data_IF_023496936813
#
_entry.id   IF_023496936813
#
_cell.length_a   1.000
_cell.length_b   1.000
_cell.length_c   1.000
_cell.angle_alpha   90.00
_cell.angle_beta   90.00
_cell.angle_gamma   90.00
#
_symmetry.space_group_name_H-M   'P 1'
#
loop_
_entity.id
_entity.type
_entity.pdbx_description
1 polymer ?
#
# COMPACT_ATOMS: atom_id res chain seq x y z
N UNK A 1 -24.23 9.34 19.47
CA UNK A 1 -24.98 7.90 19.04
C UNK A 1 -26.21 7.80 18.05
N UNK A 2 -26.50 8.85 17.39
CA UNK A 2 -28.00 9.41 16.22
C UNK A 2 -26.17 8.73 15.17
N UNK A 3 -25.17 9.35 14.73
CA UNK A 3 -24.52 9.01 13.71
C UNK A 3 -23.76 7.92 12.81
N UNK A 4 -23.96 7.34 13.95
CA UNK A 4 -23.51 5.95 13.34
C UNK A 4 -24.76 5.32 12.43
N UNK A 5 -26.20 5.08 13.04
CA UNK A 5 -26.96 4.96 12.83
C UNK A 5 -27.62 5.45 11.23
N UNK A 6 -27.71 6.69 10.48
CA UNK A 6 -27.68 7.00 9.45
C UNK A 6 -26.81 6.70 8.21
N UNK A 7 -25.44 5.94 8.83
CA UNK A 7 -23.88 6.25 8.10
C UNK A 7 -24.36 4.53 7.40
N UNK A 8 -24.55 3.54 8.74
CA UNK A 8 -25.28 2.42 8.21
C UNK A 8 -26.49 1.88 6.99
N UNK A 9 -27.37 2.71 7.41
CA UNK A 9 -28.48 3.01 6.61
C UNK A 9 -28.10 3.78 4.87
N UNK A 10 -26.88 4.72 4.59
CA UNK A 10 -27.01 5.25 3.43
C UNK A 10 -26.30 3.78 3.28
N UNK A 11 -24.94 3.72 3.76
CA UNK A 11 -24.57 2.65 3.06
C UNK A 11 -25.11 1.04 2.40
N UNK A 12 -25.92 0.84 3.62
CA UNK A 12 -26.80 -0.38 2.80
C UNK A 12 -28.15 -0.11 1.82
N UNK A 13 -28.36 1.05 2.02
CA UNK A 13 -29.07 1.94 0.87
C UNK A 13 -28.20 1.83 -0.35
N UNK A 14 -27.11 2.15 -0.60
CA UNK A 14 -25.84 2.23 -1.36
C UNK A 14 -26.00 1.05 -2.11
N UNK A 15 -25.62 -0.09 -0.89
CA UNK A 15 -25.50 -1.60 -1.53
C UNK A 15 -26.67 -2.03 -2.17
N UNK A 16 -27.69 -1.67 -1.43
CA UNK A 16 -29.18 -2.23 -1.88
C UNK A 16 -29.85 -1.59 -3.27
N UNK A 17 -29.09 -0.46 -3.66
CA UNK A 17 -29.06 0.36 -4.61
C UNK A 17 -28.37 -0.33 -5.88
N UNK A 18 -27.14 -1.09 -5.68
CA UNK A 18 -26.09 -1.67 -6.33
C UNK A 18 -26.63 -2.99 -6.70
N UNK A 19 -26.89 -3.48 -6.05
CA UNK A 19 -27.52 -4.97 -5.55
C UNK A 19 -28.93 -5.09 -6.59
N UNK A 20 -29.66 -4.03 -6.44
CA UNK A 20 -30.49 -3.76 -7.66
C UNK A 20 -30.74 -3.15 -8.71
N UNK A 21 -29.60 -2.56 -9.54
CA UNK A 21 -29.00 -1.94 -10.53
C UNK A 21 -28.23 -3.61 -10.79
N UNK A 22 -27.21 -4.32 -10.21
CA UNK A 22 -27.28 -5.52 -10.47
C UNK A 22 -28.17 -6.21 -11.43
N UNK A 23 -29.20 -6.28 -11.10
CA UNK A 23 -30.38 -7.37 -11.82
C UNK A 23 -30.98 -6.46 -12.92
N UNK A 24 -30.83 -5.33 -12.94
CA UNK A 24 -31.60 -4.66 -13.94
C UNK A 24 -31.04 -4.90 -15.53
N UNK A 25 -29.88 -5.00 -15.75
CA UNK A 25 -29.06 -5.36 -16.58
C UNK A 25 -29.60 -5.85 -17.92
N UNK A 26 -30.47 -6.83 -17.25
CA UNK A 26 -31.80 -7.48 -18.48
C UNK A 26 -32.90 -6.43 -18.30
N UNK A 27 -34.16 -6.24 -19.68
CA UNK A 27 -35.07 -5.35 -19.58
C UNK A 27 -35.70 -6.99 -18.77
N UNK A 28 -35.84 -6.18 -17.62
CA UNK A 28 -36.22 -6.78 -16.72
C UNK A 28 -37.84 -6.79 -16.46
N UNK A 29 -38.41 -8.00 -17.08
CA UNK A 29 -39.93 -8.40 -17.70
C UNK A 29 -40.26 -8.35 -16.03
N UNK A 30 -41.07 -7.58 -15.25
CA UNK A 30 -41.70 -7.87 -14.05
C UNK A 30 -43.73 -8.03 -14.12
N UNK A 31 -43.68 -9.88 -14.69
CA UNK A 31 -44.87 -9.83 -14.59
C UNK A 31 -45.68 -10.16 -12.97
N UNK A 32 -46.78 -8.61 -12.92
CA UNK A 32 -47.40 -8.62 -11.68
C UNK A 32 -48.49 -9.82 -11.77
N UNK A 33 -47.82 -10.77 -11.00
CA UNK A 33 -48.68 -12.04 -10.44
C UNK A 33 -49.90 -12.11 -9.99
N UNK A 34 -50.63 -11.20 -9.47
CA UNK A 34 -52.16 -10.88 -9.78
C UNK A 34 -52.72 -10.09 -10.59
N UNK A 35 -51.88 -9.38 -11.88
CA UNK A 35 -52.74 -8.55 -12.78
C UNK A 35 -52.40 -9.88 -14.21
N UNK A 36 -51.45 -9.86 -14.25
CA UNK A 36 -50.56 -10.74 -15.34
C UNK A 36 -50.53 -9.64 -16.12
N UNK A 37 -49.99 -7.97 -15.74
CA UNK A 37 -49.36 -7.12 -16.19
C UNK A 37 -47.87 -7.11 -16.54
N UNK A 38 -47.73 -7.36 -18.07
CA UNK A 38 -46.01 -7.45 -18.12
C UNK A 38 -45.55 -5.47 -17.80
N UNK A 39 -44.82 -5.00 -17.62
CA UNK A 39 -43.58 -3.76 -17.22
C UNK A 39 -42.30 -4.10 -17.53
N UNK A 40 -42.10 -3.88 -18.75
CA UNK A 40 -40.62 -3.31 -18.53
C UNK A 40 -40.17 -1.85 -18.58
N UNK A 41 -39.18 -2.40 -17.33
CA UNK A 41 -38.71 -1.29 -16.97
C UNK A 41 -37.30 -1.10 -17.43
N UNK A 42 -36.74 -0.08 -18.40
CA UNK A 42 -35.22 0.84 -18.40
C UNK A 42 -35.22 1.61 -17.52
N UNK A 43 -34.33 0.84 -16.57
CA UNK A 43 -33.58 2.24 -16.01
C UNK A 43 -32.44 3.32 -16.17
N UNK A 44 -32.81 3.04 -17.27
CA UNK A 44 -32.30 4.02 -18.28
C UNK A 44 -33.00 5.38 -18.28
N UNK A 45 -34.98 5.57 -18.49
CA UNK A 45 -35.37 6.41 -19.23
C UNK A 45 -35.48 7.45 -17.85
N UNK A 46 -34.71 7.57 -16.29
CA UNK A 46 -34.77 8.14 -15.31
C UNK A 46 -33.35 9.37 -15.22
N UNK A 47 -33.43 9.80 -15.32
CA UNK A 47 -32.62 11.17 -15.94
C UNK A 47 -31.62 11.49 -14.74
N UNK A 48 -32.34 11.32 -13.17
CA UNK A 48 -31.52 10.93 -12.50
C UNK A 48 -30.58 9.42 -12.01
N UNK A 49 -30.93 8.87 -12.54
CA UNK A 49 -30.01 7.44 -12.42
C UNK A 49 -29.37 7.06 -13.57
N UNK A 50 -28.91 8.03 -14.47
CA UNK A 50 -28.18 7.93 -15.43
C UNK A 50 -27.00 7.98 -15.16
N UNK A 51 -26.43 8.90 -13.91
CA UNK A 51 -25.08 8.28 -13.71
C UNK A 51 -24.13 7.69 -13.03
N UNK A 52 -25.26 7.02 -12.52
CA UNK A 52 -25.18 5.48 -11.50
C UNK A 52 -25.23 4.24 -12.63
N UNK A 53 -25.88 4.29 -13.64
CA UNK A 53 -25.95 3.50 -14.78
C UNK A 53 -24.92 3.63 -15.82
N UNK A 54 -24.02 4.63 -15.39
CA UNK A 54 -23.01 5.40 -16.48
C UNK A 54 -21.23 4.00 -14.85
N UNK A 55 -21.74 4.59 -13.77
CA UNK A 55 -20.61 3.78 -12.78
C UNK A 55 -21.00 2.67 -12.83
N UNK A 56 -22.33 2.41 -12.80
CA UNK A 56 -22.91 0.17 -12.94
C UNK A 56 -21.88 0.04 -14.38
N UNK A 57 -22.24 0.73 -15.40
CA UNK A 57 -21.56 0.14 -16.59
C UNK A 57 -20.42 0.21 -16.66
N UNK A 58 -19.38 1.35 -16.13
CA UNK A 58 -17.72 1.29 -16.02
C UNK A 58 -17.43 0.10 -15.08
N UNK A 59 -17.70 -0.40 -14.26
CA UNK A 59 -17.49 -1.21 -13.48
C UNK A 59 -18.08 -2.69 -13.47
N UNK A 60 -18.67 -2.97 -14.23
CA UNK A 60 -19.32 -4.18 -14.95
C UNK A 60 -18.58 -4.37 -16.56
N UNK A 61 -18.48 -3.04 -16.55
CA UNK A 61 -17.17 -3.76 -18.07
C UNK A 61 -15.56 -4.18 -18.01
N UNK A 62 -15.33 -3.27 -16.32
CA UNK A 62 -14.07 -3.11 -15.64
C UNK A 62 -13.49 -4.64 -15.44
N UNK A 63 -14.34 -5.71 -15.73
CA UNK A 63 -14.59 -6.93 -15.14
C UNK A 63 -14.34 -7.95 -16.39
N UNK A 64 -14.41 -7.23 -17.83
CA UNK A 64 -14.47 -8.32 -18.82
C UNK A 64 -13.03 -8.28 -19.22
N UNK A 65 -12.36 -9.43 -19.36
CA UNK A 65 -11.45 -9.80 -19.71
C UNK A 65 -11.00 -9.15 -21.34
N UNK A 66 -10.18 -8.39 -21.45
CA UNK A 66 -9.42 -8.08 -22.77
C UNK A 66 -8.37 -8.51 -22.98
N UNK A 67 -8.29 -9.59 -23.35
CA UNK A 67 -6.51 -10.14 -23.49
C UNK A 67 -5.98 -9.99 -24.83
N UNK A 68 -7.02 -9.93 -26.18
CA UNK A 68 -6.20 -9.16 -27.25
C UNK A 68 -6.06 -7.59 -27.44
N UNK A 69 -6.15 -6.88 -26.35
CA UNK A 69 -5.89 -5.39 -26.57
C UNK A 69 -4.65 -5.20 -25.55
N UNK A 70 -3.62 -4.33 -26.50
CA UNK A 70 -2.37 -4.02 -25.71
C UNK A 70 -2.30 -3.20 -24.27
N UNK A 71 -3.16 -2.84 -23.95
CA UNK A 71 -3.45 -1.52 -23.24
C UNK A 71 -5.51 -2.05 -22.51
N UNK A 72 -5.08 -2.00 -21.25
CA UNK A 72 -6.14 -1.92 -20.71
C UNK A 72 -6.31 -1.39 -19.16
N UNK A 73 -6.57 -0.11 -19.02
CA UNK A 73 -6.84 0.21 -17.69
C UNK A 73 -8.43 1.05 -17.22
N UNK A 74 -7.76 1.05 -16.29
CA UNK A 74 -9.78 1.60 -15.37
C UNK A 74 -9.06 2.59 -14.07
N UNK A 75 -10.34 3.49 -13.73
CA UNK A 75 -10.42 3.95 -12.35
C UNK A 75 -11.20 3.68 -12.10
N UNK A 76 -11.12 3.85 -10.47
CA UNK A 76 -11.71 3.78 -9.39
C UNK A 76 -11.76 4.66 -8.32
N UNK A 77 -12.91 5.19 -7.83
CA UNK A 77 -12.86 6.34 -6.89
C UNK A 77 -14.48 5.78 -6.06
N UNK A 78 -13.95 6.77 -4.72
CA UNK A 78 -15.56 6.31 -4.19
C UNK A 78 -15.38 7.19 -2.49
N UNK A 79 -16.12 7.26 -1.92
CA UNK A 79 -15.79 7.42 -0.27
C UNK A 79 -15.39 6.33 0.11
N UNK A 80 -14.57 6.50 1.63
CA UNK A 80 -14.08 5.40 2.34
C UNK A 80 -14.34 5.68 3.69
N UNK A 81 -14.55 4.35 4.87
CA UNK A 81 -14.25 4.87 6.19
C UNK A 81 -13.72 3.98 6.72
N UNK A 82 -12.89 4.03 7.89
CA UNK A 82 -11.61 3.22 8.48
C UNK A 82 -11.69 4.11 9.77
N UNK A 83 -11.37 3.51 10.44
CA UNK A 83 -11.69 4.43 12.12
C UNK A 83 -10.00 5.45 12.33
N UNK A 84 -9.22 4.89 11.57
CA UNK A 84 -7.88 5.94 11.77
C UNK A 84 -8.20 7.21 10.58
N UNK A 85 -8.71 6.79 9.82
CA UNK A 85 -8.98 8.34 8.61
C UNK A 85 -9.71 8.86 8.52
N UNK A 86 -10.82 8.22 9.49
CA UNK A 86 -12.27 8.63 9.58
C UNK A 86 -13.07 8.82 8.00
N UNK A 87 -13.69 9.14 7.74
CA UNK A 87 -14.27 9.71 6.42
C UNK A 87 -13.11 10.27 5.39
N UNK A 88 -13.22 9.48 4.32
CA UNK A 88 -11.95 9.65 3.30
C UNK A 88 -13.02 9.36 1.89
N UNK A 89 -12.04 10.41 0.69
CA UNK A 89 -12.47 10.36 -0.88
C UNK A 89 -11.44 9.36 -1.45
N UNK A 90 -11.01 8.88 -1.70
CA UNK A 90 -10.08 8.43 -2.95
C UNK A 90 -10.67 7.58 -3.63
N UNK A 91 -9.00 7.55 -4.66
CA UNK A 91 -9.12 6.60 -6.09
C UNK A 91 -8.08 6.15 -6.38
N UNK A 92 -8.24 5.35 -7.41
CA UNK A 92 -6.98 4.59 -7.72
C UNK A 92 -7.04 4.14 -9.26
N UNK A 93 -5.83 4.86 -10.46
CA UNK A 93 -6.03 3.75 -11.48
C UNK A 93 -5.39 2.95 -11.83
N UNK A 94 -5.50 2.09 -12.37
CA UNK A 94 -4.49 0.88 -12.75
C UNK A 94 -4.44 0.44 -14.41
N UNK A 95 -3.54 0.12 -15.20
CA UNK A 95 -3.26 -0.41 -16.19
C UNK A 95 -2.65 -1.16 -16.64
N UNK A 96 -2.87 -2.01 -16.95
CA UNK A 96 -2.20 -3.20 -18.31
C UNK A 96 -1.61 -2.66 -19.24
N UNK A 97 -0.52 -3.24 -19.74
CA UNK A 97 -0.05 -2.80 -21.31
C UNK A 97 1.13 -3.90 -21.37
N UNK A 98 1.38 -4.24 -22.70
CA UNK A 98 2.41 -4.79 -23.38
C UNK A 98 3.60 -3.66 -24.14
N UNK A 99 4.74 -3.67 -24.29
CA UNK A 99 5.36 -3.27 -24.47
C UNK A 99 5.90 -4.13 -25.96
N UNK A 100 5.89 -5.11 -26.21
CA UNK A 100 5.37 -6.31 -27.77
C UNK A 100 4.48 -6.52 -27.78
N UNK A 101 3.08 -6.20 -28.71
CA UNK A 101 1.70 -6.69 -28.65
C UNK A 101 2.18 -8.36 -29.66
N UNK A 102 3.62 -8.76 -30.17
CA UNK A 102 3.27 -9.92 -31.06
C UNK A 102 4.21 -10.91 -29.98
N UNK A 103 4.48 -10.76 -28.91
CA UNK A 103 4.97 -11.78 -28.07
C UNK A 103 3.87 -11.57 -26.51
N UNK A 104 3.60 -12.76 -26.95
CA UNK A 104 2.23 -13.47 -26.34
C UNK A 104 2.38 -14.14 -24.74
N UNK A 105 4.33 -14.33 -24.85
CA UNK A 105 4.59 -14.99 -23.79
C UNK A 105 5.05 -13.73 -22.74
N UNK A 106 5.43 -12.89 -22.80
CA UNK A 106 5.97 -11.34 -22.49
C UNK A 106 4.67 -10.95 -21.48
N UNK A 107 5.12 -10.77 -20.09
CA UNK A 107 3.98 -10.58 -19.02
C UNK A 107 3.98 -9.10 -19.36
N UNK A 108 2.66 -8.55 -19.08
CA UNK A 108 1.88 -7.32 -18.92
C UNK A 108 2.69 -6.64 -18.34
N UNK A 109 2.83 -5.70 -18.49
CA UNK A 109 3.69 -4.47 -17.45
C UNK A 109 2.05 -4.06 -16.79
N UNK A 110 2.27 -3.08 -15.81
CA UNK A 110 1.34 -2.92 -15.04
C UNK A 110 1.87 -1.38 -13.85
N UNK A 111 0.66 0.04 -14.14
CA UNK A 111 1.24 0.77 -13.64
C UNK A 111 -0.26 0.68 -13.10
N UNK A 112 0.18 1.34 -11.52
CA UNK A 112 -1.15 1.87 -10.31
C UNK A 112 -0.98 3.26 -9.66
N UNK A 113 -1.56 4.02 -9.85
CA UNK A 113 -1.76 5.19 -9.64
C UNK A 113 -2.93 5.00 -8.63
N UNK A 114 -2.90 6.22 -7.14
CA UNK A 114 -3.65 6.21 -6.12
C UNK A 114 -3.61 7.54 -5.63
N UNK A 115 -5.05 8.54 -5.35
CA UNK A 115 -4.90 9.40 -4.72
C UNK A 115 -6.18 9.12 -3.49
N UNK A 116 -5.87 10.02 -1.93
CA UNK A 116 -7.06 9.74 -1.07
C UNK A 116 -6.66 11.22 0.04
N UNK A 117 -7.89 11.71 0.11
CA UNK A 117 -7.92 12.69 0.83
C UNK A 117 -8.56 12.62 2.37
N UNK A 118 -8.59 12.93 3.66
CA UNK A 118 -9.48 12.37 4.72
C UNK A 118 -9.53 13.35 5.23
N UNK A 119 -10.79 13.68 6.26
CA UNK A 119 -11.17 14.81 7.46
C UNK A 119 -10.28 14.63 8.70
N UNK A 120 -9.62 13.31 8.73
CA UNK A 120 -8.23 13.39 9.51
C UNK A 120 -7.01 14.07 9.20
N UNK A 121 -6.85 14.59 8.26
CA UNK A 121 -5.66 15.25 7.29
C UNK A 121 -4.92 14.49 6.85
N UNK A 122 -5.75 12.78 6.62
CA UNK A 122 -4.27 12.27 5.57
C UNK A 122 -4.55 13.20 4.45
N UNK A 123 -3.40 13.23 3.56
CA UNK A 123 -3.20 13.43 2.11
C UNK A 123 -2.47 12.52 1.42
N UNK A 124 -2.68 11.63 0.34
CA UNK A 124 -1.74 10.76 0.05
C UNK A 124 -1.73 10.52 -1.40
N UNK A 125 -0.74 10.53 -2.03
CA UNK A 125 -0.52 10.14 -3.87
C UNK A 125 0.37 9.86 -4.06
N UNK A 126 0.27 8.36 -4.87
CA UNK A 126 1.52 7.77 -5.52
C UNK A 126 0.82 7.35 -6.76
N UNK A 127 2.16 6.48 -7.64
CA UNK A 127 2.29 5.78 -8.27
C UNK A 127 3.33 4.59 -8.23
N UNK A 128 3.02 3.76 -8.84
CA UNK A 128 3.64 2.30 -8.96
C UNK A 128 3.61 1.79 -10.34
N UNK A 129 4.49 1.36 -10.80
CA UNK A 129 4.84 0.91 -12.00
C UNK A 129 6.10 -0.86 -12.04
N UNK A 130 5.80 -1.61 -12.70
CA UNK A 130 6.66 -2.92 -12.49
C UNK A 130 6.09 -2.90 -14.18
N UNK A 131 7.48 -3.44 -15.01
CA UNK A 131 7.84 -2.85 -16.85
C UNK A 131 7.97 -3.99 -17.18
N UNK A 132 7.83 -4.99 -17.74
CA UNK A 132 8.45 -6.08 -18.68
C UNK A 132 8.28 -5.21 -20.24
N UNK A 133 10.02 -5.14 -20.56
CA UNK A 133 10.92 -4.66 -21.69
C UNK A 133 10.26 -6.15 -22.74
N UNK A 134 10.81 -5.26 -23.98
CA UNK A 134 10.54 -6.33 -24.65
C UNK A 134 11.50 -7.70 -24.65
N UNK A 135 10.95 -9.08 -24.84
CA UNK A 135 11.82 -10.26 -25.27
C UNK A 135 11.96 -10.72 -23.40
N UNK A 136 11.41 -10.13 -22.34
CA UNK A 136 11.30 -9.68 -21.21
C UNK A 136 13.28 -10.17 -20.78
N UNK A 137 13.80 -9.42 -21.30
CA UNK A 137 15.32 -9.06 -21.06
C UNK A 137 15.70 -7.57 -19.94
N UNK A 138 14.93 -6.84 -19.76
CA UNK A 138 15.03 -5.74 -18.89
C UNK A 138 13.55 -5.76 -18.14
N UNK A 139 13.85 -5.34 -17.29
CA UNK A 139 12.46 -5.15 -16.30
C UNK A 139 12.98 -3.53 -15.43
N UNK A 140 12.00 -2.70 -15.13
CA UNK A 140 11.76 -1.53 -14.75
C UNK A 140 10.84 -1.47 -13.69
N UNK A 141 11.25 -1.51 -12.22
CA UNK A 141 9.88 -1.05 -11.39
C UNK A 141 10.46 0.17 -10.75
N UNK A 142 9.48 0.98 -10.33
CA UNK A 142 9.44 1.86 -9.77
C UNK A 142 8.38 2.66 -8.92
N UNK A 143 8.16 3.35 -8.18
CA UNK A 143 7.11 3.67 -6.90
C UNK A 143 8.09 4.89 -6.55
N UNK A 144 6.97 6.13 -6.65
CA UNK A 144 6.94 7.41 -6.54
C UNK A 144 5.82 7.65 -5.06
N UNK A 145 6.28 8.12 -3.65
CA UNK A 145 4.55 8.61 -3.20
C UNK A 145 4.73 9.55 -2.56
N UNK A 146 3.80 10.29 -2.28
CA UNK A 146 3.84 11.60 -1.09
C UNK A 146 2.68 11.40 -0.25
N UNK A 147 2.84 11.35 0.86
CA UNK A 147 2.21 10.97 1.86
C UNK A 147 2.01 11.79 3.20
N UNK A 148 1.01 12.48 3.87
CA UNK A 148 0.90 13.47 5.00
C UNK A 148 -0.34 12.86 5.81
N UNK A 149 0.29 12.41 7.05
CA UNK A 149 -0.90 11.53 7.47
C UNK A 149 -0.75 11.72 9.31
N UNK A 150 -1.77 11.63 10.47
CA UNK A 150 -1.41 11.28 11.90
C UNK A 150 -0.60 9.65 12.18
N UNK A 151 0.36 10.38 12.71
CA UNK A 151 1.43 8.90 13.08
C UNK A 151 1.50 9.02 14.54
N UNK A 152 1.39 7.52 15.14
CA UNK A 152 1.61 7.15 16.36
C UNK A 152 2.92 6.82 16.39
N UNK A 153 3.58 6.78 17.24
CA UNK A 153 5.08 6.46 17.99
C UNK A 153 5.14 5.81 19.17
N UNK A 154 5.20 4.42 19.27
CA UNK A 154 6.05 3.93 20.71
C UNK A 154 6.61 3.69 20.96
N UNK A 155 8.33 4.23 20.11
CA UNK A 155 9.60 3.88 20.79
C UNK A 155 10.25 3.25 19.49
N UNK A 156 11.13 3.02 19.89
CA UNK A 156 12.12 2.37 18.86
C UNK A 156 12.88 0.79 20.12
N UNK A 157 12.74 -0.96 19.40
CA UNK A 157 12.44 -1.48 20.07
C UNK A 157 11.01 -2.27 20.28
N UNK A 158 11.30 -3.56 19.79
CA UNK A 158 10.45 -4.27 20.35
C UNK A 158 9.34 -4.37 21.78
N UNK A 159 10.51 -4.56 22.30
CA UNK A 159 9.69 -4.82 23.93
C UNK A 159 9.00 -3.14 24.69
N UNK A 160 10.53 -2.10 23.90
CA UNK A 160 9.95 -0.87 24.26
C UNK A 160 8.59 -0.34 23.58
N UNK A 161 8.10 -0.48 22.60
CA UNK A 161 7.14 -0.14 21.70
C UNK A 161 5.68 -1.29 22.16
N UNK A 162 5.93 -2.77 23.13
CA UNK A 162 4.96 -3.39 23.36
C UNK A 162 4.40 -2.69 24.74
N UNK A 163 5.57 -2.19 25.71
CA UNK A 163 5.61 -2.03 27.10
C UNK A 163 4.82 -0.61 27.04
N UNK A 164 4.85 0.43 26.11
CA UNK A 164 4.18 1.49 25.73
C UNK A 164 3.18 1.34 25.48
N UNK A 165 2.96 0.14 24.38
CA UNK A 165 1.52 0.30 23.77
C UNK A 165 0.44 -0.31 25.12
N UNK A 166 1.00 -1.44 26.28
CA UNK A 166 -0.06 -1.64 27.37
C UNK A 166 -0.06 -0.59 28.15
N UNK A 167 1.07 0.78 28.27
CA UNK A 167 0.91 1.28 29.40
C UNK A 167 0.27 2.30 28.51
N UNK A 168 -0.48 2.64 27.57
CA UNK A 168 -1.05 3.42 27.12
C UNK A 168 -0.20 4.65 26.46
N UNK A 169 1.21 5.10 26.10
CA UNK A 169 1.96 6.03 26.07
C UNK A 169 2.61 5.89 25.09
N UNK A 170 2.47 6.90 24.13
CA UNK A 170 2.57 7.26 22.77
C UNK A 170 2.87 8.51 22.56
N UNK A 171 3.07 8.92 21.31
CA UNK A 171 3.44 10.33 20.99
C UNK A 171 2.51 10.44 19.72
N UNK A 172 1.69 10.84 19.74
CA UNK A 172 0.95 11.59 18.91
C UNK A 172 1.77 12.94 18.00
N UNK A 173 1.67 12.26 16.34
CA UNK A 173 2.26 13.59 15.54
C UNK A 173 1.88 13.29 14.22
N UNK A 174 2.55 14.63 13.43
CA UNK A 174 1.71 14.63 12.04
C UNK A 174 2.93 14.17 10.96
N UNK A 175 3.14 13.36 10.47
CA UNK A 175 4.32 12.99 9.35
C UNK A 175 4.11 13.63 7.79
N UNK A 176 4.73 14.10 7.38
CA UNK A 176 4.77 14.13 6.28
C UNK A 176 6.24 12.87 5.10
N UNK A 177 5.77 12.18 4.37
CA UNK A 177 6.57 11.05 4.22
C UNK A 177 6.49 11.21 1.90
N UNK A 178 7.53 11.75 1.63
CA UNK A 178 8.32 11.70 -0.20
C UNK A 178 9.24 10.15 -0.07
N UNK A 179 8.33 9.57 -0.67
CA UNK A 179 9.20 8.17 -0.89
C UNK A 179 9.98 8.18 -2.05
N UNK A 180 10.73 7.54 -3.09
CA UNK A 180 10.74 7.69 -4.48
C UNK A 180 12.02 6.01 -4.24
N UNK A 181 11.21 5.09 -5.31
CA UNK A 181 12.30 3.90 -5.14
C UNK A 181 12.21 3.31 -6.63
N UNK A 182 13.08 2.50 -7.10
CA UNK A 182 13.55 2.66 -8.82
C UNK A 182 14.46 1.35 -8.68
N UNK A 183 14.54 0.54 -9.35
CA UNK A 183 14.89 -0.80 -10.27
C UNK A 183 15.20 -0.58 -11.77
N UNK A 184 16.40 -0.78 -12.03
CA UNK A 184 16.47 -1.12 -13.76
C UNK A 184 17.27 -2.42 -13.37
N UNK A 185 16.53 -4.20 -13.95
CA UNK A 185 17.13 -5.10 -14.25
C UNK A 185 17.23 -5.51 -15.28
N UNK A 186 18.33 -6.40 -15.42
CA UNK A 186 18.74 -7.10 -16.48
C UNK A 186 18.92 -8.71 -16.47
N UNK A 187 18.02 -9.40 -17.64
CA UNK A 187 18.29 -10.86 -17.53
C UNK A 187 19.57 -11.50 -17.74
N UNK A 188 19.63 -12.09 -16.47
CA UNK A 188 21.08 -13.11 -16.31
C UNK A 188 20.74 -14.43 -16.69
N UNK A 189 20.02 -14.71 -16.29
CA UNK A 189 19.27 -16.21 -16.59
C UNK A 189 18.18 -16.25 -16.62
N UNK A 190 17.14 -17.44 -16.81
CA UNK A 190 16.18 -17.46 -16.89
C UNK A 190 15.05 -17.81 -15.85
N UNK A 191 14.11 -16.63 -15.52
CA UNK A 191 13.55 -16.11 -14.75
C UNK A 191 14.51 -15.06 -13.97
N UNK A 192 15.69 -15.30 -14.04
CA UNK A 192 16.54 -14.24 -13.24
C UNK A 192 17.56 -12.73 -13.71
N UNK A 193 16.82 -11.90 -12.47
CA UNK A 193 17.63 -10.75 -12.93
C UNK A 193 18.15 -9.91 -11.80
N UNK A 194 19.47 -9.03 -12.19
CA UNK A 194 19.81 -8.79 -11.49
C UNK A 194 20.25 -7.02 -12.33
N UNK A 195 20.11 -5.87 -11.44
CA UNK A 195 20.16 -5.01 -11.37
C UNK A 195 20.58 -3.66 -10.21
N UNK A 196 20.76 -2.29 -10.36
CA UNK A 196 20.59 -1.11 -9.37
C UNK A 196 19.82 -1.03 -9.34
N UNK A 197 19.99 -0.75 -8.20
CA UNK A 197 17.97 -0.09 -6.83
C UNK A 197 19.09 1.51 -6.58
N UNK A 198 18.02 1.98 -6.47
CA UNK A 198 17.83 3.47 -5.84
C UNK A 198 16.30 3.63 -4.81
N UNK A 199 16.96 4.18 -3.85
CA UNK A 199 15.70 4.14 -2.64
C UNK A 199 16.30 5.51 -2.29
N UNK A 200 14.84 6.47 -2.09
CA UNK A 200 15.24 7.81 -1.64
C UNK A 200 13.53 7.48 -0.56
N UNK A 201 13.53 8.59 0.69
CA UNK A 201 13.47 8.58 1.29
C UNK A 201 13.05 10.16 2.28
N UNK A 202 12.28 10.66 2.09
CA UNK A 202 12.47 12.13 3.28
C UNK A 202 10.92 12.20 4.04
N UNK A 203 11.02 12.41 5.22
CA UNK A 203 10.58 12.25 6.53
C UNK A 203 10.77 13.52 7.14
N UNK A 204 9.38 14.29 7.45
CA UNK A 204 9.21 15.35 8.39
C UNK A 204 8.73 14.94 9.51
N UNK A 205 8.47 15.15 10.72
CA UNK A 205 7.74 14.63 11.43
C UNK A 205 7.54 15.82 12.66
N UNK A 206 5.84 16.18 12.96
CA UNK A 206 5.70 17.55 13.30
C UNK A 206 4.30 17.64 14.22
N UNK A 207 4.24 18.71 14.84
CA UNK A 207 2.98 18.78 16.45
C UNK A 207 3.25 17.25 16.56
N UNK A 208 4.57 17.27 17.62
CA UNK A 208 4.42 16.21 18.44
C UNK A 208 3.26 16.54 19.60
N UNK A 209 3.24 15.33 19.89
CA UNK A 209 2.02 15.53 21.32
C UNK A 209 1.67 14.06 22.27
N UNK A 210 2.37 14.31 23.57
CA UNK A 210 2.50 13.12 24.48
C UNK A 210 1.51 12.70 24.66
N UNK A 211 0.86 11.89 24.25
CA UNK A 211 -0.25 10.70 24.85
C UNK A 211 0.53 10.06 26.30
N UNK A 212 -0.29 10.47 27.35
CA UNK A 212 0.30 9.68 28.79
C UNK A 212 -1.24 9.30 29.47
N UNK A 213 -1.22 8.62 30.48
CA UNK A 213 -2.36 8.46 30.92
C UNK A 213 -2.73 9.41 31.83
N UNK A 214 -3.86 9.38 31.85
CA UNK A 214 -4.37 10.75 32.99
C UNK A 214 -4.31 10.61 34.76
N UNK A 215 -3.14 11.53 35.06
CA UNK A 215 -2.49 11.64 36.33
C UNK A 215 -0.90 11.15 36.55
N UNK A 216 -0.92 10.60 35.43
CA UNK A 216 0.68 10.34 35.36
C UNK A 216 1.30 11.87 34.59
N UNK A 217 2.78 12.54 35.33
CA UNK A 217 3.43 13.09 34.88
C UNK A 217 4.69 12.79 33.45
N UNK A 218 4.72 13.33 32.39
CA UNK A 218 6.03 13.02 31.70
C UNK A 218 7.21 13.32 32.75
N UNK A 219 7.84 11.67 32.73
CA UNK A 219 9.53 11.47 33.51
C UNK A 219 10.04 12.51 32.52
N UNK A 220 9.58 12.76 31.63
CA UNK A 220 10.97 13.25 30.56
C UNK A 220 11.01 14.78 30.07
N UNK A 221 11.98 15.34 30.33
CA UNK A 221 11.80 16.84 30.67
C UNK A 221 11.53 17.53 29.24
N UNK A 222 11.94 17.14 28.22
CA UNK A 222 12.02 17.27 26.61
C UNK A 222 10.56 16.39 25.83
N UNK A 223 9.76 15.95 26.65
CA UNK A 223 8.76 14.59 25.94
C UNK A 223 9.46 13.58 25.59
N UNK A 224 8.21 12.75 25.30
CA UNK A 224 8.21 11.64 25.00
C UNK A 224 9.53 11.00 23.89
N UNK A 225 8.92 12.08 22.56
CA UNK A 225 9.71 12.16 21.77
C UNK A 225 10.81 12.36 21.05
N UNK A 226 11.51 13.25 22.49
CA UNK A 226 13.21 13.02 22.16
C UNK A 226 13.69 11.89 23.03
N UNK A 227 12.70 11.44 24.08
CA UNK A 227 13.64 10.28 24.78
C UNK A 227 13.13 9.31 23.66
N UNK A 228 12.34 8.98 22.82
CA UNK A 228 12.04 8.03 22.05
C UNK A 228 13.03 7.94 20.99
N UNK A 229 13.73 8.83 20.50
CA UNK A 229 14.85 9.21 19.60
C UNK A 229 16.07 9.73 20.17
N UNK A 230 15.94 9.39 21.49
CA UNK A 230 17.78 9.31 22.40
C UNK A 230 18.48 9.08 21.89
N UNK A 231 19.97 9.31 21.47
CA UNK A 231 21.11 8.44 21.13
C UNK A 231 21.55 7.68 21.91
N UNK A 232 22.38 6.34 21.88
CA UNK A 232 23.13 5.90 22.38
C UNK A 232 24.04 6.27 23.15
N UNK A 233 24.95 7.34 22.75
CA UNK A 233 25.93 8.23 23.37
C UNK A 233 25.64 9.38 23.96
N UNK A 234 24.44 9.64 24.34
CA UNK A 234 23.68 10.42 25.46
C UNK A 234 23.46 12.66 24.87
N UNK A 235 24.55 11.99 23.47
CA UNK A 235 25.22 13.33 22.71
C UNK A 235 23.35 13.78 22.13
N UNK A 236 22.09 13.77 22.54
CA UNK A 236 21.28 14.27 22.27
C UNK A 236 20.22 13.22 21.43
N UNK A 237 19.30 13.80 20.49
CA UNK A 237 18.56 12.62 19.65
C UNK A 237 18.39 13.27 18.33
N UNK A 238 18.20 11.74 17.97
CA UNK A 238 17.72 11.79 15.93
C UNK A 238 16.85 12.76 15.31
N UNK A 239 17.04 13.41 14.77
CA UNK A 239 16.26 14.79 14.19
C UNK A 239 14.84 14.30 13.38
N UNK A 240 13.76 15.32 14.03
CA UNK A 240 12.43 14.91 13.39
C UNK A 240 11.97 14.95 12.21
N UNK A 241 13.27 15.88 11.17
CA UNK A 241 13.64 16.03 9.77
C UNK A 241 14.45 14.81 9.52
N UNK A 242 14.52 13.68 8.39
CA UNK A 242 15.27 12.73 8.03
C UNK A 242 15.36 12.85 6.50
N UNK A 243 16.31 12.41 5.60
CA UNK A 243 16.70 12.40 4.16
C UNK A 243 17.38 10.75 4.48
N UNK A 244 16.94 9.71 3.80
CA UNK A 244 17.76 8.90 3.32
C UNK A 244 17.93 8.58 2.39
N UNK A 245 19.17 8.69 1.09
CA UNK A 245 19.28 8.30 -0.23
C UNK A 245 20.15 7.00 -0.21
N UNK A 246 19.85 5.82 -0.45
CA UNK A 246 20.41 4.42 -0.57
C UNK A 246 20.32 4.03 -2.21
N UNK A 247 22.06 3.89 -2.31
CA UNK A 247 22.48 2.99 -3.57
C UNK A 247 22.62 1.73 -3.29
N UNK A 248 22.13 0.41 -4.51
CA UNK A 248 22.11 -1.14 -4.35
C UNK A 248 21.83 -1.50 -5.18
N UNK A 249 21.88 -2.77 -4.97
CA UNK A 249 21.78 -3.56 -5.91
C UNK A 249 20.24 -4.50 -5.62
N UNK A 250 19.51 -5.26 -6.58
CA UNK A 250 18.50 -6.24 -6.40
C UNK A 250 18.32 -7.26 -7.20
N UNK A 251 18.56 -8.51 -6.72
CA UNK A 251 18.52 -9.66 -7.59
C UNK A 251 17.09 -10.47 -7.18
N UNK A 252 16.31 -10.60 -8.42
CA UNK A 252 15.54 -11.01 -8.26
C UNK A 252 15.18 -12.48 -9.46
N UNK A 253 14.42 -13.25 -8.67
CA UNK A 253 14.22 -14.51 -9.16
C UNK A 253 12.60 -14.68 -9.02
N UNK A 254 11.46 -14.83 -10.74
CA UNK A 254 10.73 -14.76 -10.87
C UNK A 254 10.09 -15.62 -11.52
N UNK A 255 9.42 -17.02 -11.08
CA UNK A 255 9.61 -18.11 -12.03
C UNK A 255 7.14 -18.04 -11.80
N UNK A 256 6.58 -16.82 -11.34
CA UNK A 256 5.54 -17.41 -11.44
C UNK A 256 4.93 -17.08 -12.68
N UNK A 257 3.53 -17.80 -13.25
CA UNK A 257 2.96 -17.21 -14.17
C UNK A 257 2.04 -16.28 -14.24
N UNK A 258 1.86 -15.87 -13.50
CA UNK A 258 1.46 -14.12 -12.86
C UNK A 258 1.47 -13.57 -11.97
N UNK A 259 2.35 -12.27 -12.63
CA UNK A 259 2.80 -11.55 -11.31
C UNK A 259 1.72 -10.73 -10.25
N UNK A 260 0.41 -10.38 -11.12
CA UNK A 260 -0.21 -9.52 -10.57
C UNK A 260 -1.17 -10.75 -9.34
N UNK A 261 -1.66 -12.28 -10.08
CA UNK A 261 -2.14 -13.04 -10.04
C UNK A 261 -1.58 -14.40 -10.04
N UNK A 262 -0.66 -14.78 -9.19
CA UNK A 262 -0.23 -16.32 -9.69
C UNK A 262 -0.80 -17.12 -8.69
N UNK A 263 -0.92 -18.41 -9.64
CA UNK A 263 -1.34 -19.36 -9.51
C UNK A 263 -0.68 -20.60 -8.88
N UNK A 264 0.74 -20.71 -9.52
CA UNK A 264 1.82 -21.17 -9.22
C UNK A 264 3.24 -20.64 -9.59
N UNK A 265 4.36 -21.19 -8.90
CA UNK A 265 5.86 -20.52 -8.79
C UNK A 265 6.57 -20.07 -7.61
N UNK A 266 6.81 -19.65 -8.04
CA UNK A 266 8.30 -18.56 -6.65
C UNK A 266 8.68 -17.45 -7.24
N UNK A 267 8.86 -16.60 -6.29
CA UNK A 267 9.03 -15.25 -6.62
C UNK A 267 10.13 -15.20 -5.25
N UNK A 268 11.21 -14.67 -5.61
CA UNK A 268 12.55 -14.05 -4.38
C UNK A 268 13.02 -12.75 -4.99
N UNK A 269 13.03 -12.01 -4.67
CA UNK A 269 13.72 -10.87 -4.24
C UNK A 269 14.63 -10.58 -3.29
N UNK A 270 15.83 -10.24 -3.33
CA UNK A 270 16.87 -9.73 -2.52
C UNK A 270 17.28 -8.57 -3.06
N UNK A 271 17.71 -7.22 -1.74
CA UNK A 271 17.44 -6.00 -1.88
C UNK A 271 18.69 -5.70 -1.10
N UNK A 272 20.11 -5.17 -1.63
CA UNK A 272 21.12 -4.88 -0.48
C UNK A 272 21.27 -3.10 -1.05
N UNK A 273 21.18 -2.67 -0.45
CA UNK A 273 21.38 -0.87 -0.27
C UNK A 273 22.17 -0.54 0.82
N UNK A 274 23.26 0.42 0.42
CA UNK A 274 24.25 0.81 0.89
C UNK A 274 23.65 2.62 1.26
N UNK A 275 23.68 3.57 2.36
CA UNK A 275 23.46 4.71 2.78
C UNK A 275 24.84 5.07 3.35
N UNK A 276 26.08 6.09 2.42
CA UNK A 276 26.81 6.84 2.48
C UNK A 276 26.53 7.67 4.13
N UNK A 277 27.57 7.98 4.71
CA UNK A 277 27.72 9.08 5.22
C UNK A 277 27.85 10.18 4.72
N UNK A 278 27.47 11.45 4.72
CA UNK A 278 28.00 12.87 4.27
C UNK A 278 26.21 12.98 3.56
N UNK A 279 25.65 12.19 2.55
CA UNK A 279 24.69 12.45 2.34
C UNK A 279 23.21 11.86 2.74
N UNK A 280 23.85 10.60 4.16
CA UNK A 280 22.95 10.91 4.55
C UNK A 280 23.20 11.11 5.92
N UNK A 281 22.62 11.41 7.25
CA UNK A 281 23.27 11.70 8.48
C UNK A 281 24.13 10.61 8.88
N UNK A 282 23.56 9.17 8.71
CA UNK A 282 24.11 8.39 9.10
C UNK A 282 24.71 7.18 8.25
N UNK A 283 25.72 6.17 8.37
CA UNK A 283 26.14 5.23 7.26
C UNK A 283 25.26 3.79 7.66
N UNK A 284 24.84 3.25 7.35
CA UNK A 284 24.61 2.06 7.09
C UNK A 284 23.91 0.96 5.76
N UNK A 285 23.96 -0.12 6.52
CA UNK A 285 23.47 -1.03 5.58
C UNK A 285 22.04 -1.81 5.56
N UNK A 286 21.66 -2.15 4.65
CA UNK A 286 19.80 -2.31 4.24
C UNK A 286 20.02 -3.49 3.30
N UNK A 287 19.26 -4.70 4.09
CA UNK A 287 19.25 -6.13 3.05
C UNK A 287 17.97 -6.57 3.50
N UNK A 288 16.91 -6.30 2.15
CA UNK A 288 15.70 -6.76 2.10
C UNK A 288 15.53 -8.03 1.28
N UNK A 289 14.65 -8.71 2.13
CA UNK A 289 14.27 -10.42 1.24
C UNK A 289 13.14 -10.82 1.37
N UNK A 290 12.77 -11.18 0.07
CA UNK A 290 11.18 -11.61 0.12
C UNK A 290 10.91 -12.57 -0.70
N UNK A 291 10.68 -14.01 -0.01
CA UNK A 291 9.69 -15.03 -0.80
C UNK A 291 9.02 -14.90 -0.95
N UNK A 292 8.05 -15.14 -1.71
CA UNK A 292 6.65 -15.96 -2.22
C UNK A 292 6.72 -17.16 -2.76
N UNK A 293 5.34 -18.45 -2.60
CA UNK A 293 5.65 -19.10 -3.54
C UNK A 293 4.17 -19.77 -3.60
N UNK A 294 3.68 -20.34 -4.62
CA UNK A 294 2.40 -20.69 -5.08
C UNK A 294 2.28 -21.90 -5.56
N UNK A 295 1.08 -22.72 -5.10
CA UNK A 295 1.13 -23.93 -5.47
C UNK A 295 -0.60 -24.17 -5.18
N UNK A 296 -1.13 -25.05 -6.40
CA UNK A 296 -2.68 -25.24 -6.84
C UNK A 296 -2.77 -26.80 -5.76
N UNK A 297 -4.01 -26.28 -5.34
CA UNK A 297 -4.14 -27.25 -4.17
C UNK A 297 -5.28 -27.94 -4.83
N UNK A 298 -5.89 -27.45 -5.37
CA UNK A 298 -7.49 -27.84 -6.52
C UNK A 298 -7.85 -27.20 -7.14
N UNK A 299 -8.69 -27.32 -7.96
CA UNK A 299 -9.41 -26.42 -9.24
C UNK A 299 -10.22 -25.41 -8.62
N UNK A 300 -9.63 -23.95 -8.65
CA UNK A 300 -9.67 -22.88 -8.24
C UNK A 300 -8.97 -22.47 -7.09
N UNK A 301 -8.48 -22.89 -6.24
CA UNK A 301 -7.50 -22.96 -5.19
C UNK A 301 -6.38 -22.82 -4.88
N UNK A 302 -5.57 -22.05 -4.16
CA UNK A 302 -3.95 -21.47 -4.58
C UNK A 302 -3.62 -21.45 -3.30
N UNK A 303 -3.21 -22.32 -2.97
CA UNK A 303 -2.09 -21.65 -1.52
C UNK A 303 -0.76 -20.91 -1.68
N UNK A 304 -0.90 -19.63 -0.93
CA UNK A 304 0.19 -18.66 -1.27
C UNK A 304 0.93 -18.54 0.14
N UNK A 305 2.14 -18.72 0.42
CA UNK A 305 2.82 -18.33 1.51
C UNK A 305 3.95 -17.43 1.12
N UNK A 306 3.80 -16.58 1.88
CA UNK A 306 5.37 -15.07 2.27
C UNK A 306 6.14 -15.09 3.28
N UNK A 307 7.26 -14.94 2.76
CA UNK A 307 8.16 -14.95 3.89
C UNK A 307 9.24 -13.17 3.69
N UNK A 308 9.27 -12.32 4.53
CA UNK A 308 9.62 -11.18 3.95
C UNK A 308 10.37 -10.98 5.38
N UNK A 309 11.10 -10.15 5.02
CA UNK A 309 12.30 -9.70 6.50
C UNK A 309 13.24 -8.60 5.79
N UNK A 310 13.77 -7.43 6.53
CA UNK A 310 14.42 -6.48 6.58
C UNK A 310 15.36 -6.23 7.77
N UNK A 311 16.54 -6.27 7.40
CA UNK A 311 17.99 -6.50 8.35
C UNK A 311 18.44 -4.83 7.81
N UNK A 312 18.91 -4.61 9.14
CA UNK A 312 19.46 -2.63 8.68
C UNK A 312 20.70 -3.26 9.69
N UNK A 313 22.19 -2.49 9.55
CA UNK A 313 23.27 -2.88 10.09
C UNK A 313 24.07 -1.96 9.60
N UNK A 314 25.11 -1.45 10.79
CA UNK A 314 26.21 -0.24 10.46
C UNK A 314 26.44 -0.38 11.94
N UNK A 315 27.81 0.48 12.09
CA UNK A 315 28.57 1.03 13.20
C UNK A 315 27.98 1.79 13.82
N UNK A 316 27.12 3.17 13.46
CA UNK A 316 26.06 4.01 13.98
C UNK A 316 24.87 3.80 13.85
N UNK A 317 23.72 4.67 15.02
CA UNK A 317 22.84 4.77 14.44
C UNK A 317 21.36 4.30 13.47
N UNK A 318 20.88 3.60 13.03
CA UNK A 318 19.94 3.56 12.59
C UNK A 318 18.82 4.76 12.47
N UNK A 319 18.86 5.36 10.93
CA UNK A 319 17.84 6.69 11.21
C UNK A 319 16.47 5.87 11.29
N UNK A 320 15.53 6.66 12.37
CA UNK A 320 14.41 6.11 12.98
C UNK A 320 13.39 6.16 11.69
N UNK A 321 13.15 6.67 10.65
CA UNK A 321 12.91 6.76 9.80
C UNK A 321 13.09 5.52 8.14
N UNK A 322 14.16 4.72 8.66
CA UNK A 322 14.60 3.44 8.32
C UNK A 322 14.32 2.19 9.21
N UNK A 323 14.21 2.32 10.12
CA UNK A 323 13.82 0.79 10.97
C UNK A 323 13.00 0.28 10.31
N UNK A 324 13.09 -0.99 10.83
CA UNK A 324 12.30 -1.95 9.77
C UNK A 324 11.17 -2.18 10.73
N UNK A 325 9.81 -2.20 10.50
CA UNK A 325 8.56 -1.59 10.72
C UNK A 325 7.29 -2.97 10.79
N UNK A 326 6.71 -3.35 11.15
CA UNK A 326 5.06 -4.13 11.65
C UNK A 326 4.21 -3.21 10.85
N UNK A 327 3.13 -3.60 11.11
CA UNK A 327 2.01 -3.00 10.23
C UNK A 327 1.33 -2.44 9.08
N UNK A 328 2.55 -2.45 8.12
CA UNK A 328 2.05 -2.22 6.78
C UNK A 328 1.43 -3.72 5.87
N UNK A 329 1.35 -3.34 4.79
CA UNK A 329 0.89 -4.18 3.30
C UNK A 329 1.68 -5.19 3.55
N UNK A 330 2.92 -5.06 3.72
CA UNK A 330 3.44 -6.30 3.60
C UNK A 330 4.43 -7.32 4.56
N UNK A 331 3.91 -6.87 5.93
CA UNK A 331 4.88 -6.81 7.08
C UNK A 331 3.51 -7.24 8.57
N UNK A 332 3.21 -7.88 9.18
CA UNK A 332 2.45 -7.42 10.23
C UNK A 332 1.07 -6.94 10.11
N UNK A 333 -0.27 -6.87 9.20
CA UNK A 333 -1.72 -6.40 8.94
C UNK A 333 -2.09 -6.53 9.97
N UNK A 334 -2.04 -6.92 11.08
CA UNK A 334 -3.08 -6.94 12.29
C UNK A 334 -2.31 -5.65 13.75
N UNK A 335 -1.06 -4.88 12.97
CA UNK A 335 -0.45 -4.31 13.88
C UNK A 335 -1.06 -2.73 13.27
N UNK A 336 -1.16 -1.81 14.33
CA UNK A 336 -0.83 -0.45 13.72
C UNK A 336 0.54 -0.35 12.97
N UNK A 337 0.02 0.54 12.09
CA UNK A 337 1.52 1.19 10.87
C UNK A 337 2.40 2.00 11.93
N UNK A 338 3.39 1.12 11.90
CA UNK A 338 5.15 1.51 12.74
C UNK A 338 5.13 1.16 14.34
N UNK A 339 3.80 0.59 14.61
CA UNK A 339 3.90 0.36 16.01
C UNK A 339 4.90 -0.66 16.96
N UNK A 340 5.71 -1.22 15.87
CA UNK A 340 7.07 -2.09 16.23
C UNK A 340 8.06 -1.59 15.38
N UNK A 341 8.89 -0.97 15.85
CA UNK A 341 9.91 -0.05 15.25
C UNK A 341 11.09 -0.87 15.45
N UNK A 342 12.27 -1.61 14.69
CA UNK A 342 13.72 -2.37 15.02
C UNK A 342 14.51 -2.62 14.35
N UNK A 343 16.05 -2.16 14.41
CA UNK A 343 16.72 -2.58 13.38
C UNK A 343 16.52 -3.71 12.56
N UNK A 344 15.45 -4.87 12.99
CA UNK A 344 15.66 -5.96 12.31
C UNK A 344 13.99 -6.80 12.18
N UNK A 345 13.08 -7.03 11.21
CA UNK A 345 11.96 -7.67 11.36
C UNK A 345 11.81 -8.83 10.37
#
# INVERSE_FOLDING_TARGET
MHMKRYFSFCFAMFVAIMCNAAGATRDSIVVDSITGDVRKYKLTDKKALKPLYWVYNYLANSNKRRSDVSYDGGFVFGPAYNINTGFAIGGGYSALYSFDKNDTKLQKSIVNGFFQASVKGIVAVGVEGHNFMKGDKHRFNYEFSFTHYPSAFWGIGTQTSLDNYYANRMVDSKQLLLKLEGDFTWKLAENLYLGPKLDFLYSNLYKTHDNIPQGEESMYPNGLMEHFLALPDGSGHQPFTQLALGLGVTLTYDSRDFATNAYKGHYFNLQQLGFAPGLNEYGFLTTDVKYQFYTPLWKKCTLAFQAHGRFNYGNDVIPWIRLASTGNQGMGRGYFFGQYRDNNV
#
